data_IF_679983479625
#
_entry.id   IF_679983479625
#
_cell.length_a   1.000
_cell.length_b   1.000
_cell.length_c   1.000
_cell.angle_alpha   90.00
_cell.angle_beta   90.00
_cell.angle_gamma   90.00
#
_symmetry.space_group_name_H-M   'P 1'
#
loop_
_entity.id
_entity.type
_entity.pdbx_description
1 polymer ?
#
# COMPACT_ATOMS: atom_id res chain seq x y z
N UNK A 1 5.95 -37.31 21.90
CA UNK A 1 5.34 -36.28 21.33
C UNK A 1 6.72 -35.31 20.67
N UNK A 2 7.03 -34.39 20.07
CA UNK A 2 8.58 -34.05 20.06
C UNK A 2 8.81 -32.91 21.01
N UNK A 3 9.34 -32.18 21.23
CA UNK A 3 9.53 -30.88 22.18
C UNK A 3 9.52 -29.60 21.14
N UNK A 4 8.52 -28.52 22.30
CA UNK A 4 8.12 -27.77 21.27
C UNK A 4 9.27 -27.25 20.60
N UNK A 5 10.30 -27.26 21.06
CA UNK A 5 10.89 -26.21 20.11
C UNK A 5 11.86 -26.65 18.95
N UNK A 6 11.94 -28.07 19.03
CA UNK A 6 12.35 -28.85 17.81
C UNK A 6 10.96 -28.47 16.89
N UNK A 7 9.75 -28.49 17.32
CA UNK A 7 8.66 -28.16 16.47
C UNK A 7 8.66 -27.07 15.95
N UNK A 8 8.84 -26.03 16.75
CA UNK A 8 9.51 -24.49 16.30
C UNK A 8 10.58 -24.61 15.16
N UNK A 9 11.44 -24.88 15.08
CA UNK A 9 13.06 -25.10 14.30
C UNK A 9 12.07 -25.83 13.30
N UNK A 10 11.93 -27.17 13.20
CA UNK A 10 11.23 -27.82 11.61
C UNK A 10 10.30 -26.91 11.33
N UNK A 11 9.17 -26.20 11.83
CA UNK A 11 8.31 -25.78 11.15
C UNK A 11 9.38 -23.85 10.46
N UNK A 12 10.10 -23.64 11.07
CA UNK A 12 11.10 -22.28 10.57
C UNK A 12 12.00 -23.01 9.39
N UNK A 13 12.57 -24.06 9.46
CA UNK A 13 13.28 -24.45 8.54
C UNK A 13 11.95 -24.62 7.08
N UNK A 14 11.29 -25.03 7.37
CA UNK A 14 10.34 -25.95 6.09
C UNK A 14 9.87 -24.20 5.31
N UNK A 15 9.02 -23.35 6.04
CA UNK A 15 8.92 -21.99 5.50
C UNK A 15 9.45 -20.96 5.32
N UNK A 16 11.00 -20.94 5.71
CA UNK A 16 12.26 -20.05 5.81
C UNK A 16 12.88 -20.55 4.07
N UNK A 17 13.44 -21.52 4.23
CA UNK A 17 14.34 -22.24 3.24
C UNK A 17 14.19 -23.33 2.54
N UNK A 18 13.07 -24.22 2.98
CA UNK A 18 13.21 -25.61 2.15
C UNK A 18 11.88 -25.62 1.21
N UNK A 19 10.69 -24.58 1.42
CA UNK A 19 9.74 -24.97 0.76
C UNK A 19 10.30 -23.64 -0.44
N UNK A 20 11.19 -22.31 -0.01
CA UNK A 20 11.21 -21.46 -1.35
C UNK A 20 12.35 -22.05 -1.51
N UNK A 21 13.27 -23.11 -1.37
CA UNK A 21 13.84 -23.52 -2.05
C UNK A 21 13.93 -24.42 -3.05
N UNK A 22 12.92 -25.23 -2.80
CA UNK A 22 11.78 -26.01 -3.74
C UNK A 22 11.42 -25.21 -5.10
N UNK A 23 10.61 -24.02 -4.88
CA UNK A 23 9.90 -23.08 -5.55
C UNK A 23 11.17 -22.82 -6.83
N UNK A 24 12.35 -22.56 -6.12
CA UNK A 24 13.24 -22.04 -7.02
C UNK A 24 14.01 -22.78 -7.97
N UNK A 25 13.95 -23.89 -7.81
CA UNK A 25 14.67 -25.36 -8.50
C UNK A 25 13.99 -25.57 -9.00
N UNK A 26 12.76 -25.22 -9.08
CA UNK A 26 11.52 -26.00 -10.56
C UNK A 26 11.42 -27.40 -10.54
N UNK A 27 11.23 -28.01 -8.93
CA UNK A 27 11.36 -29.53 -9.28
C UNK A 27 10.19 -30.20 -9.84
N UNK A 28 10.33 -31.24 -10.63
CA UNK A 28 9.67 -31.33 -11.50
C UNK A 28 8.54 -32.37 -10.35
N UNK A 29 7.69 -32.12 -9.07
CA UNK A 29 6.99 -32.96 -8.74
C UNK A 29 5.96 -31.20 -8.78
N UNK A 30 6.42 -30.05 -9.05
CA UNK A 30 5.91 -29.21 -8.47
C UNK A 30 5.87 -28.08 -9.58
N UNK A 31 5.72 -28.31 -10.49
CA UNK A 31 5.90 -27.18 -11.69
C UNK A 31 5.34 -25.46 -12.27
N UNK A 32 4.80 -25.45 -11.02
CA UNK A 32 4.18 -24.36 -11.31
C UNK A 32 3.83 -23.59 -9.55
N UNK A 33 4.91 -23.60 -9.19
CA UNK A 33 4.09 -22.65 -7.54
C UNK A 33 3.96 -21.35 -7.83
N UNK A 34 2.34 -20.37 -7.35
CA UNK A 34 2.75 -19.30 -7.44
C UNK A 34 2.94 -18.40 -6.27
N UNK A 35 4.06 -18.77 -5.50
CA UNK A 35 4.67 -18.37 -4.56
C UNK A 35 5.91 -18.56 -4.64
N UNK A 36 7.12 -17.73 -4.03
CA UNK A 36 8.21 -17.73 -4.26
C UNK A 36 8.74 -16.96 -2.73
N UNK A 37 8.73 -16.69 -1.92
CA UNK A 37 8.92 -16.19 -0.60
C UNK A 37 8.43 -16.99 0.55
N UNK A 38 9.34 -16.79 1.26
CA UNK A 38 8.78 -17.24 2.74
C UNK A 38 7.53 -17.23 3.65
N UNK A 39 7.04 -16.03 3.65
CA UNK A 39 5.79 -15.53 4.10
C UNK A 39 4.56 -15.77 3.40
N UNK A 40 5.15 -15.72 2.23
CA UNK A 40 3.63 -16.38 1.67
C UNK A 40 3.41 -17.83 1.67
N UNK A 41 4.40 -18.62 1.79
CA UNK A 41 3.98 -19.76 2.13
C UNK A 41 3.57 -20.08 3.86
N UNK A 42 4.64 -19.47 4.93
CA UNK A 42 3.76 -19.56 6.16
C UNK A 42 2.20 -19.03 6.22
N UNK A 43 1.96 -17.99 5.16
CA UNK A 43 0.28 -17.80 5.07
C UNK A 43 -0.77 -18.73 4.69
N UNK A 44 -0.02 -19.17 3.74
CA UNK A 44 -1.06 -20.20 2.97
C UNK A 44 -1.13 -21.49 3.71
N UNK A 45 -0.25 -21.77 4.33
CA UNK A 45 -0.19 -23.21 5.48
C UNK A 45 -0.96 -22.97 6.44
N UNK A 46 -0.50 -21.76 7.10
CA UNK A 46 -1.39 -21.31 8.28
C UNK A 46 -3.11 -21.26 8.07
N UNK A 47 -3.41 -20.48 7.41
CA UNK A 47 -4.64 -20.30 6.93
C UNK A 47 -5.33 -21.64 6.21
N UNK A 48 -4.67 -22.52 5.87
CA UNK A 48 -5.41 -23.76 5.26
C UNK A 48 -5.28 -24.58 7.02
N UNK A 49 -4.28 -24.91 7.59
CA UNK A 49 -4.09 -26.08 8.49
C UNK A 49 -4.77 -25.43 9.91
N UNK A 50 -4.70 -23.99 10.12
CA UNK A 50 -5.07 -23.46 11.87
C UNK A 50 -6.48 -22.63 11.17
N UNK A 51 -5.95 -21.51 10.27
CA UNK A 51 -7.56 -20.76 10.15
C UNK A 51 -8.58 -21.24 9.43
N UNK A 52 -8.62 -22.44 9.07
CA UNK A 52 -9.92 -23.03 8.56
C UNK A 52 -10.89 -22.46 7.50
N UNK A 53 -11.25 -21.67 8.60
CA UNK A 53 -12.72 -20.93 7.85
C UNK A 53 -12.41 -19.41 8.38
N UNK A 54 -11.11 -18.58 8.61
CA UNK A 54 -10.67 -17.19 9.48
C UNK A 54 -9.72 -17.35 9.11
N UNK A 55 -9.24 -16.16 8.25
CA UNK A 55 -7.49 -16.17 8.49
C UNK A 55 -6.72 -16.18 9.80
N UNK A 56 -5.36 -17.03 9.57
CA UNK A 56 -4.60 -17.61 10.58
C UNK A 56 -4.46 -16.85 11.26
N UNK A 57 -4.74 -15.35 11.58
CA UNK A 57 -3.89 -13.75 12.44
C UNK A 57 -5.21 -13.75 13.27
N UNK A 58 -6.27 -13.69 12.91
CA UNK A 58 -7.61 -13.95 13.67
C UNK A 58 -7.35 -14.92 15.02
N UNK A 59 -6.74 -16.11 14.97
CA UNK A 59 -6.73 -17.70 15.57
C UNK A 59 -5.33 -17.62 16.39
N UNK A 60 -4.53 -16.82 16.07
CA UNK A 60 -2.71 -17.00 16.81
C UNK A 60 -2.43 -15.63 16.75
N UNK A 61 -1.84 -15.31 17.69
CA UNK A 61 -1.22 -14.03 17.91
C UNK A 61 0.19 -13.69 17.17
N UNK A 62 0.50 -12.79 16.53
CA UNK A 62 2.19 -12.48 16.18
C UNK A 62 3.27 -12.38 17.72
N UNK A 63 4.00 -12.95 16.52
CA UNK A 63 4.69 -14.15 16.13
C UNK A 63 4.28 -15.40 16.09
N UNK A 64 3.83 -16.10 15.13
CA UNK A 64 2.61 -17.37 14.91
C UNK A 64 3.60 -18.55 16.07
N UNK A 65 5.26 -18.24 15.16
CA UNK A 65 5.90 -19.51 15.55
C UNK A 65 5.82 -19.69 17.45
N UNK A 66 5.75 -18.20 18.08
CA UNK A 66 5.98 -18.27 19.29
C UNK A 66 4.69 -18.58 20.36
N UNK A 67 3.40 -18.44 19.23
CA UNK A 67 2.15 -18.38 20.14
C UNK A 67 1.28 -19.40 19.63
N UNK A 68 1.93 -20.72 18.80
CA UNK A 68 0.95 -21.77 18.44
C UNK A 68 1.30 -23.04 19.37
N UNK A 69 -0.01 -23.50 19.58
CA UNK A 69 0.64 -24.80 20.64
C UNK A 69 1.32 -25.89 19.72
N UNK A 70 1.61 -27.16 20.32
CA UNK A 70 2.03 -28.00 19.40
C UNK A 70 1.34 -28.62 18.76
N UNK A 71 0.19 -29.35 19.18
CA UNK A 71 -0.80 -29.40 17.56
C UNK A 71 -0.92 -28.68 16.45
N UNK A 72 -0.80 -27.29 16.79
CA UNK A 72 -0.88 -26.18 15.74
C UNK A 72 0.16 -26.38 14.80
N UNK A 73 0.91 -26.46 15.41
CA UNK A 73 2.47 -26.43 14.93
C UNK A 73 2.59 -28.09 14.23
N UNK A 74 2.22 -29.23 14.75
CA UNK A 74 2.02 -30.33 14.23
C UNK A 74 1.26 -30.12 12.98
N UNK A 75 0.36 -29.68 13.01
CA UNK A 75 -0.87 -29.46 11.70
C UNK A 75 -0.18 -28.61 10.82
N UNK A 76 0.46 -27.33 10.91
CA UNK A 76 1.15 -26.71 10.05
C UNK A 76 2.58 -27.11 9.81
N UNK A 77 2.92 -28.25 10.09
CA UNK A 77 4.35 -28.92 9.43
C UNK A 77 3.53 -30.06 8.29
N UNK A 78 2.94 -30.79 8.82
CA UNK A 78 2.32 -32.01 8.54
C UNK A 78 1.94 -31.33 7.18
N UNK A 79 1.46 -30.25 6.82
CA UNK A 79 0.68 -29.29 5.78
C UNK A 79 2.01 -28.81 4.78
N UNK A 80 3.11 -28.53 5.31
CA UNK A 80 4.29 -28.20 4.60
C UNK A 80 4.65 -29.49 4.10
N UNK A 81 4.95 -30.65 4.71
CA UNK A 81 5.50 -31.80 4.33
C UNK A 81 4.49 -32.52 3.08
N UNK A 82 3.19 -32.43 3.08
CA UNK A 82 2.13 -32.77 2.36
C UNK A 82 2.42 -31.99 0.74
N UNK A 83 2.61 -30.37 1.38
CA UNK A 83 3.05 -29.57 -0.14
C UNK A 83 4.13 -30.19 -0.62
N UNK A 84 5.74 -30.35 0.01
CA UNK A 84 6.55 -30.79 -0.19
C UNK A 84 6.27 -32.26 -0.98
N UNK A 85 5.74 -32.97 -0.66
CA UNK A 85 5.34 -34.29 -1.52
C UNK A 85 5.00 -34.15 -2.60
N UNK A 86 3.86 -33.00 -2.93
CA UNK A 86 3.13 -33.36 -4.23
C UNK A 86 1.32 -33.73 -3.54
N UNK A 87 1.60 -33.85 -2.33
CA UNK A 87 0.10 -34.91 -1.76
C UNK A 87 -0.75 -33.35 -1.39
N UNK A 88 -0.47 -32.11 -1.66
CA UNK A 88 -1.13 -30.82 -2.17
C UNK A 88 -0.85 -30.07 -2.87
N UNK A 89 -1.90 -29.39 -3.26
CA UNK A 89 -1.17 -28.60 -5.16
C UNK A 89 -1.69 -27.47 -4.08
N UNK A 90 -0.40 -26.20 -3.87
CA UNK A 90 -0.16 -24.94 -3.03
C UNK A 90 -1.34 -24.03 -4.00
N UNK A 91 -1.63 -24.33 -5.72
CA UNK A 91 -2.14 -23.41 -6.44
C UNK A 91 -3.95 -23.01 -5.73
N UNK A 92 -4.68 -24.40 -5.53
CA UNK A 92 -5.68 -24.78 -4.56
C UNK A 92 -5.49 -23.83 -3.36
N UNK A 93 -4.79 -24.35 -2.63
CA UNK A 93 -4.47 -23.63 -1.31
C UNK A 93 -3.94 -22.32 -1.33
N UNK A 94 -3.28 -21.82 -1.98
CA UNK A 94 -3.02 -20.06 -1.86
C UNK A 94 -4.49 -19.54 -2.94
N UNK A 95 -5.54 -19.94 -3.36
CA UNK A 95 -6.58 -19.59 -3.84
C UNK A 95 -7.94 -19.94 -2.52
N UNK A 96 -7.86 -20.94 -2.26
CA UNK A 96 -8.49 -20.65 -0.40
C UNK A 96 -7.73 -19.48 0.24
N UNK A 97 -6.79 -19.47 0.39
CA UNK A 97 -6.58 -18.51 1.47
C UNK A 97 -7.08 -16.97 0.66
N UNK A 98 -6.39 -17.07 -0.62
CA UNK A 98 -7.32 -15.69 -0.94
C UNK A 98 -8.67 -15.38 -1.20
N UNK A 99 -9.74 -16.70 -1.04
CA UNK A 99 -10.81 -16.11 -1.05
C UNK A 99 -11.24 -16.15 0.64
N UNK A 100 -10.72 -16.61 1.37
CA UNK A 100 -10.84 -16.43 2.78
C UNK A 100 -10.43 -15.15 3.13
N UNK A 101 -9.77 -14.21 2.74
CA UNK A 101 -9.02 -12.96 2.83
C UNK A 101 -9.80 -11.88 2.03
N UNK A 102 -10.74 -12.52 0.85
CA UNK A 102 -12.06 -11.79 0.57
C UNK A 102 -11.19 -10.47 -0.53
N UNK A 103 -9.90 -11.22 -1.43
CA UNK A 103 -9.19 -10.43 -2.16
C UNK A 103 -9.34 -11.16 -3.50
N UNK A 104 -10.84 -12.27 -3.85
CA UNK A 104 -10.80 -12.50 -5.20
C UNK A 104 -12.05 -11.73 -5.72
N UNK A 105 -12.53 -11.22 -5.51
CA UNK A 105 -13.97 -9.94 -5.81
C UNK A 105 -14.03 -9.08 -7.32
N UNK A 106 -12.24 -9.20 -7.64
CA UNK A 106 -12.12 -8.32 -8.70
C UNK A 106 -11.93 -8.77 -10.01
N UNK A 107 -12.26 -10.28 -9.75
CA UNK A 107 -12.29 -11.56 -11.40
C UNK A 107 -13.30 -11.40 -12.06
N UNK A 108 -14.63 -11.42 -11.24
CA UNK A 108 -15.96 -11.87 -11.94
C UNK A 108 -16.77 -11.07 -12.26
N UNK A 109 -16.26 -9.46 -11.76
CA UNK A 109 -17.49 -8.30 -12.89
C UNK A 109 -17.67 -7.87 -13.85
N UNK A 110 -16.74 -8.46 -14.89
CA UNK A 110 -16.47 -8.23 -16.20
C UNK A 110 -16.92 -9.52 -17.42
N UNK A 111 -17.97 -10.05 -16.59
CA UNK A 111 -18.83 -10.76 -17.39
C UNK A 111 -20.09 -11.16 -17.89
N UNK A 112 -20.80 -10.02 -17.04
CA UNK A 112 -22.07 -10.36 -16.79
C UNK A 112 -22.72 -8.85 -17.10
N UNK A 113 -22.24 -7.93 -17.58
CA UNK A 113 -23.10 -6.53 -17.76
C UNK A 113 -23.64 -6.82 -19.12
N UNK A 114 -24.29 -7.46 -19.15
CA UNK A 114 -25.62 -7.54 -20.91
C UNK A 114 -26.33 -8.22 -20.47
N UNK A 115 -27.24 -7.79 -19.38
CA UNK A 115 -28.73 -7.81 -19.58
C UNK A 115 -30.08 -6.63 -18.43
N UNK A 116 -30.88 -6.14 -18.92
CA UNK A 116 -31.79 -6.03 -18.25
C UNK A 116 -31.54 -5.07 -17.42
N UNK A 117 -32.37 -3.93 -17.74
CA UNK A 117 -33.29 -2.75 -17.11
C UNK A 117 -34.31 -3.60 -16.01
N UNK A 118 -34.19 -3.43 -14.85
CA UNK A 118 -35.65 -3.13 -14.23
C UNK A 118 -35.31 -2.15 -13.07
N UNK A 119 -36.25 -1.26 -12.45
CA UNK A 119 -36.27 -0.12 -11.38
C UNK A 119 -36.52 -1.51 -10.00
N UNK A 120 -35.59 -1.21 -8.43
CA UNK A 120 -36.34 -1.29 -7.48
C UNK A 120 -35.42 -1.05 -6.40
N UNK A 121 -35.73 0.39 -5.99
CA UNK A 121 -36.04 0.37 -4.66
C UNK A 121 -34.45 0.04 -3.43
N UNK A 122 -33.85 0.99 -3.14
CA UNK A 122 -33.22 0.68 -1.79
C UNK A 122 -33.84 0.15 -0.34
N UNK A 123 -33.06 -0.40 0.06
CA UNK A 123 -32.64 -0.75 1.91
C UNK A 123 -30.81 -0.72 1.90
N UNK A 124 -30.85 0.74 2.05
CA UNK A 124 -29.60 0.86 2.53
C UNK A 124 -29.44 1.01 4.60
N UNK A 125 -29.04 0.03 4.90
CA UNK A 125 -28.80 -0.50 6.27
C UNK A 125 -28.45 0.99 7.30
N UNK A 126 -28.64 2.05 7.25
CA UNK A 126 -28.12 2.96 8.36
C UNK A 126 -27.19 2.77 9.38
N UNK A 127 -25.38 2.96 9.24
CA UNK A 127 -24.92 2.96 10.03
C UNK A 127 -24.51 4.26 10.27
N UNK A 128 -24.49 4.78 12.01
CA UNK A 128 -24.97 5.94 12.89
C UNK A 128 -23.56 7.00 11.92
N UNK A 129 -23.94 8.29 12.04
CA UNK A 129 -22.90 9.14 11.94
C UNK A 129 -21.68 9.38 13.04
N UNK A 130 -20.85 8.84 12.95
CA UNK A 130 -19.19 9.09 14.17
C UNK A 130 -18.78 10.15 13.45
N UNK A 131 -19.38 11.64 13.29
CA UNK A 131 -18.73 12.69 12.86
C UNK A 131 -16.79 12.80 13.75
N UNK A 132 -16.05 12.74 13.08
CA UNK A 132 -14.58 13.20 13.46
C UNK A 132 -14.62 14.42 13.81
N UNK A 133 -14.22 14.38 15.80
CA UNK A 133 -14.03 15.83 16.17
C UNK A 133 -13.35 17.05 15.65
N UNK A 134 -12.65 16.63 14.51
CA UNK A 134 -11.55 17.44 13.81
C UNK A 134 -12.11 18.24 13.16
N UNK A 135 -13.31 17.97 12.76
CA UNK A 135 -13.52 19.00 11.27
C UNK A 135 -14.68 20.88 12.69
N UNK A 136 -13.36 21.35 12.47
CA UNK A 136 -13.67 22.60 13.14
C UNK A 136 -14.88 23.38 11.67
N UNK A 137 -15.81 23.55 11.71
CA UNK A 137 -16.69 24.74 10.91
C UNK A 137 -15.95 26.08 10.82
N UNK A 138 -15.70 26.32 9.47
CA UNK A 138 -14.99 27.66 8.99
C UNK A 138 -15.67 28.92 9.69
N UNK A 139 -15.06 29.85 9.84
CA UNK A 139 -16.06 31.36 9.87
C UNK A 139 -16.60 32.09 9.33
N UNK A 140 -16.98 32.52 9.14
CA UNK A 140 -17.98 33.33 8.15
C UNK A 140 -17.22 34.17 7.50
N UNK A 141 -17.09 34.25 6.27
CA UNK A 141 -16.12 35.34 5.40
C UNK A 141 -17.11 36.47 5.40
N UNK A 142 -15.90 37.86 5.64
CA UNK A 142 -16.61 39.14 4.87
C UNK A 142 -16.92 39.09 3.82
N UNK A 143 -17.64 40.02 2.97
CA UNK A 143 -18.47 40.03 2.09
C UNK A 143 -17.62 40.75 0.80
N UNK A 144 -18.31 40.47 -0.42
CA UNK A 144 -17.65 41.43 -1.68
C UNK A 144 -17.94 42.52 -1.48
N UNK A 145 -16.55 42.92 -2.06
CA UNK A 145 -16.80 44.66 -2.72
C UNK A 145 -16.20 44.31 -3.76
N UNK A 146 -16.70 44.61 -4.98
CA UNK A 146 -17.18 44.60 -6.94
C UNK A 146 -15.61 45.39 -6.66
N UNK A 147 -14.85 44.70 -8.08
CA UNK A 147 -13.99 45.60 -8.75
C UNK A 147 -13.34 44.52 -9.91
N UNK A 148 -13.71 44.77 -11.00
CA UNK A 148 -13.06 44.79 -12.43
C UNK A 148 -12.04 43.54 -13.10
N UNK A 149 -13.05 43.15 -13.99
CA UNK A 149 -12.15 42.11 -15.22
C UNK A 149 -11.35 42.79 -15.59
N UNK A 150 -9.80 42.09 -16.09
CA UNK A 150 -8.97 42.09 -16.40
C UNK A 150 -8.42 40.04 -17.15
N UNK A 151 -8.33 40.14 -18.06
CA UNK A 151 -7.77 38.82 -18.64
C UNK A 151 -6.26 39.10 -18.33
N UNK A 152 -6.03 37.46 -18.31
CA UNK A 152 -4.54 37.14 -18.15
C UNK A 152 -4.23 37.17 -19.56
N UNK A 153 -3.37 37.88 -19.98
CA UNK A 153 -2.42 38.07 -21.20
C UNK A 153 -1.39 37.32 -20.78
N UNK A 154 -0.93 36.07 -22.20
CA UNK A 154 -0.04 35.42 -22.56
C UNK A 154 1.72 35.85 -22.04
N UNK A 155 2.34 35.35 -20.72
CA UNK A 155 3.70 35.70 -20.96
C UNK A 155 4.71 34.21 -20.08
N UNK A 156 4.96 33.44 -21.01
CA UNK A 156 6.13 32.79 -20.98
C UNK A 156 7.09 33.36 -19.59
N UNK A 157 7.21 32.56 -18.60
CA UNK A 157 8.66 32.66 -17.85
C UNK A 157 8.94 31.49 -17.40
N UNK A 158 10.25 31.25 -17.75
CA UNK A 158 11.32 30.37 -17.30
C UNK A 158 11.63 30.42 -15.89
N UNK A 159 11.60 29.61 -15.75
CA UNK A 159 11.14 28.90 -13.89
C UNK A 159 12.25 29.17 -13.18
N UNK A 160 13.27 30.45 -12.52
CA UNK A 160 14.16 29.90 -11.61
C UNK A 160 14.09 29.29 -10.85
N UNK A 161 14.60 28.13 -10.77
CA UNK A 161 14.33 27.00 -9.43
C UNK A 161 14.69 27.95 -8.27
N UNK A 162 13.84 27.46 -6.74
CA UNK A 162 14.25 28.02 -5.58
C UNK A 162 15.61 27.43 -5.21
N UNK A 163 16.57 28.27 -4.81
CA UNK A 163 18.10 27.65 -4.80
C UNK A 163 18.15 26.56 -3.49
N UNK A 164 16.73 26.67 -2.56
CA UNK A 164 17.13 24.82 -1.90
C UNK A 164 16.71 23.99 -2.57
N UNK A 165 16.12 23.85 -3.30
CA UNK A 165 15.60 22.74 -4.69
C UNK A 165 16.75 21.94 -4.87
N UNK A 166 17.92 22.98 -5.87
CA UNK A 166 19.16 23.06 -6.56
C UNK A 166 20.01 21.81 -5.43
N UNK A 167 19.76 22.59 -3.80
CA UNK A 167 20.93 22.07 -2.71
C UNK A 167 20.52 20.38 -2.78
N UNK A 168 18.78 20.39 -2.55
CA UNK A 168 18.38 18.73 -2.38
C UNK A 168 18.89 18.24 -3.43
N UNK A 169 18.70 18.41 -4.61
CA UNK A 169 18.87 17.57 -5.81
C UNK A 169 20.63 17.05 -5.81
N UNK A 170 21.37 18.01 -5.58
CA UNK A 170 22.86 17.52 -5.48
C UNK A 170 22.72 16.73 -3.86
N UNK A 171 22.33 17.04 -3.25
CA UNK A 171 22.16 16.06 -1.62
C UNK A 171 21.55 14.61 -1.96
N UNK A 172 20.61 14.09 -2.73
CA UNK A 172 20.22 12.68 -3.19
C UNK A 172 20.86 12.49 -4.29
N UNK A 173 21.79 13.24 -5.42
CA UNK A 173 22.19 12.61 -6.24
C UNK A 173 23.78 12.01 -5.80
N UNK A 174 24.47 12.37 -4.90
CA UNK A 174 25.85 12.29 -3.70
C UNK A 174 25.32 11.32 -3.09
N UNK A 175 24.46 11.19 -2.60
CA UNK A 175 24.02 9.74 -1.76
C UNK A 175 24.43 8.52 -2.16
N UNK A 176 24.52 7.50 -0.60
CA UNK A 176 24.81 5.98 -1.23
C UNK A 176 22.88 4.84 -1.58
N UNK A 177 22.15 6.03 -1.95
CA UNK A 177 21.07 5.10 -2.17
C UNK A 177 20.96 4.81 -3.08
N UNK A 178 20.01 3.33 -3.58
CA UNK A 178 19.68 3.12 -4.50
C UNK A 178 19.39 3.83 -5.97
N UNK A 179 19.37 3.59 -7.04
CA UNK A 179 19.17 4.85 -8.39
C UNK A 179 17.63 4.86 -8.53
N UNK A 180 16.89 3.63 -8.32
CA UNK A 180 15.11 3.86 -7.91
C UNK A 180 15.05 5.13 -7.05
N UNK A 181 15.32 4.76 -5.85
CA UNK A 181 15.09 5.49 -4.72
C UNK A 181 16.05 7.55 -5.03
N UNK A 182 16.71 7.00 -5.45
CA UNK A 182 17.41 8.55 -6.12
C UNK A 182 16.16 9.27 -7.15
N UNK A 183 15.84 8.69 -8.03
CA UNK A 183 15.28 9.09 -9.47
C UNK A 183 13.54 9.58 -8.36
N UNK A 184 13.12 8.58 -7.66
CA UNK A 184 11.13 9.00 -6.59
C UNK A 184 11.95 9.76 -5.94
N UNK A 185 12.90 10.50 -5.43
CA UNK A 185 12.95 10.79 -4.21
C UNK A 185 13.10 12.63 -5.35
N UNK A 186 13.95 12.58 -6.48
CA UNK A 186 14.11 13.55 -7.13
C UNK A 186 13.03 13.74 -7.55
N UNK A 187 12.01 13.34 -8.03
CA UNK A 187 11.14 13.15 -8.84
C UNK A 187 9.41 14.10 -7.94
N UNK A 188 10.12 13.94 -6.23
CA UNK A 188 9.23 14.16 -5.36
C UNK A 188 9.32 15.62 -4.87
N UNK A 189 10.55 16.11 -5.68
CA UNK A 189 10.78 17.29 -5.11
C UNK A 189 10.41 18.50 -6.50
N UNK A 190 9.77 17.62 -7.31
CA UNK A 190 9.23 18.31 -8.20
C UNK A 190 7.70 18.70 -8.03
N UNK A 191 7.26 18.31 -6.97
CA UNK A 191 5.48 18.35 -6.74
C UNK A 191 5.67 19.94 -6.07
N UNK A 192 5.02 20.47 -6.79
CA UNK A 192 4.77 22.04 -5.71
C UNK A 192 4.21 22.04 -4.48
N UNK A 193 4.49 22.87 -3.88
CA UNK A 193 3.85 23.44 -2.41
C UNK A 193 2.74 23.55 -2.72
N UNK A 194 1.49 22.86 -1.92
CA UNK A 194 0.28 23.20 -1.95
C UNK A 194 -0.11 22.00 -2.81
N UNK A 195 0.07 21.41 -3.70
CA UNK A 195 -0.27 20.36 -4.87
C UNK A 195 0.70 18.91 -4.01
N UNK A 196 -0.66 17.82 -4.83
CA UNK A 196 -0.21 16.69 -3.88
C UNK A 196 -0.12 15.79 -5.34
N UNK A 197 0.87 14.53 -5.00
CA UNK A 197 0.51 13.56 -6.50
C UNK A 197 0.26 11.94 -5.83
N UNK A 198 -0.17 11.08 -6.39
CA UNK A 198 -0.10 9.60 -5.65
C UNK A 198 1.03 8.56 -5.89
N UNK A 199 0.79 7.79 -5.23
CA UNK A 199 1.90 6.68 -5.16
C UNK A 199 1.78 5.72 -6.71
N UNK A 200 0.33 5.79 -6.82
CA UNK A 200 0.39 5.33 -8.57
C UNK A 200 0.76 6.20 -9.57
N UNK A 201 0.41 7.75 -9.59
CA UNK A 201 0.61 8.21 -10.04
C UNK A 201 2.60 8.68 -10.51
N UNK A 202 2.94 8.43 -9.48
CA UNK A 202 4.98 8.07 -9.54
C UNK A 202 5.24 7.27 -9.87
N UNK A 203 4.70 5.80 -9.79
CA UNK A 203 5.13 4.95 -10.39
C UNK A 203 4.65 4.69 -12.37
N UNK A 204 3.33 5.18 -12.73
CA UNK A 204 3.07 4.96 -13.66
C UNK A 204 4.27 5.97 -14.34
N UNK A 205 4.41 7.57 -14.37
CA UNK A 205 5.76 8.38 -14.95
C UNK A 205 7.20 7.52 -14.61
N UNK A 206 7.23 6.77 -13.92
CA UNK A 206 8.63 5.76 -13.23
C UNK A 206 8.73 4.60 -14.71
N UNK A 207 7.37 4.17 -15.04
CA UNK A 207 7.30 2.91 -15.16
C UNK A 207 7.28 2.83 -17.18
N UNK A 208 7.13 4.23 -16.98
CA UNK A 208 6.95 4.71 -18.86
C UNK A 208 8.02 5.42 -19.14
N UNK A 209 9.40 5.68 -18.31
CA UNK A 209 10.08 6.33 -19.06
C UNK A 209 11.84 5.51 -18.40
N UNK A 210 11.65 4.88 -17.39
CA UNK A 210 12.94 3.98 -16.66
C UNK A 210 12.85 2.69 -16.64
N UNK A 211 11.94 1.69 -15.71
CA UNK A 211 11.92 0.80 -15.86
C UNK A 211 10.43 0.47 -15.06
N UNK A 212 9.86 -0.61 -15.46
CA UNK A 212 9.15 -1.08 -14.60
C UNK A 212 8.49 -1.52 -13.15
N UNK A 213 7.68 -0.13 -12.00
CA UNK A 213 7.54 -0.42 -11.17
C UNK A 213 6.21 -0.29 -10.71
N UNK A 214 5.95 -0.06 -9.19
CA UNK A 214 4.68 -0.04 -8.48
C UNK A 214 4.09 0.60 -7.56
N UNK A 215 3.38 1.07 -7.61
CA UNK A 215 2.88 2.15 -6.48
C UNK A 215 3.12 1.72 -4.87
N UNK A 216 3.84 0.23 -4.28
CA UNK A 216 4.28 0.23 -3.55
C UNK A 216 5.46 -0.15 -3.13
N UNK A 217 5.88 0.01 -4.09
CA UNK A 217 7.89 0.13 -4.33
C UNK A 217 8.03 2.07 -4.04
N UNK A 218 7.39 2.92 -5.13
CA UNK A 218 7.05 4.03 -4.76
C UNK A 218 7.05 4.31 -2.88
N UNK A 219 6.01 3.85 -2.19
CA UNK A 219 5.38 3.71 -0.76
C UNK A 219 6.79 3.26 -0.27
N UNK A 220 7.73 2.42 -0.27
CA UNK A 220 8.71 2.02 0.17
C UNK A 220 10.17 3.09 0.11
N UNK A 221 10.12 3.72 -1.11
CA UNK A 221 10.79 4.48 -1.03
C UNK A 221 10.60 5.98 -0.45
N UNK A 222 9.59 6.44 -0.35
CA UNK A 222 8.67 7.22 0.30
C UNK A 222 9.06 6.82 2.03
N UNK A 223 8.59 5.70 2.42
CA UNK A 223 8.90 5.27 4.00
C UNK A 223 10.29 5.45 4.76
N UNK A 224 11.43 4.98 3.43
CA UNK A 224 12.71 5.25 3.84
C UNK A 224 13.43 6.49 3.62
N UNK A 225 12.64 7.57 3.37
CA UNK A 225 13.37 8.75 2.84
C UNK A 225 14.00 9.45 3.89
N UNK A 226 15.62 9.05 3.65
CA UNK A 226 16.42 10.34 4.79
C UNK A 226 16.59 11.48 4.88
N UNK A 227 15.80 12.04 3.65
CA UNK A 227 16.15 13.46 3.35
C UNK A 227 14.90 14.51 4.20
N UNK A 228 14.11 13.79 4.28
CA UNK A 228 13.14 14.19 5.32
C UNK A 228 13.36 15.29 6.82
N UNK A 229 12.41 16.54 6.70
CA UNK A 229 11.55 16.37 5.90
C UNK A 229 11.95 17.60 4.90
N UNK A 230 12.78 17.56 4.32
CA UNK A 230 13.28 18.81 3.64
C UNK A 230 12.79 18.65 1.96
N UNK A 231 12.75 16.95 1.70
CA UNK A 231 12.15 16.20 0.66
C UNK A 231 10.78 16.16 0.77
N UNK A 232 9.78 16.19 0.48
CA UNK A 232 8.21 16.73 0.85
C UNK A 232 7.33 15.40 0.79
N UNK A 233 7.83 13.90 1.65
CA UNK A 233 7.53 12.50 1.67
C UNK A 233 5.97 12.70 1.91
N UNK A 234 5.46 13.87 2.66
CA UNK A 234 3.66 14.01 2.96
C UNK A 234 3.55 14.47 1.58
N UNK A 235 3.17 14.96 0.17
CA UNK A 235 3.13 15.26 -0.63
C UNK A 235 1.70 14.09 -1.18
N UNK A 236 2.47 12.94 -0.99
CA UNK A 236 2.38 11.12 -1.66
C UNK A 236 0.90 10.90 -0.90
N UNK A 237 0.00 11.08 -1.50
CA UNK A 237 -1.38 10.35 -1.35
C UNK A 237 -2.14 9.16 -2.01
N UNK A 238 -2.78 8.47 -1.35
CA UNK A 238 -3.14 7.17 -2.01
C UNK A 238 -3.99 7.10 -3.51
N UNK A 239 -4.09 6.29 -4.33
CA UNK A 239 -4.51 6.12 -5.35
C UNK A 239 -6.16 6.58 -5.78
N UNK A 240 -7.04 6.60 -4.49
CA UNK A 240 -8.75 6.98 -3.88
C UNK A 240 -8.71 8.29 -3.57
N UNK A 241 -7.46 9.36 -3.29
CA UNK A 241 -7.84 10.31 -2.89
C UNK A 241 -7.59 10.46 -1.05
N UNK A 242 -7.12 9.41 -0.48
CA UNK A 242 -7.33 9.67 0.85
C UNK A 242 -5.74 9.90 1.07
N UNK A 243 -5.70 9.96 2.75
CA UNK A 243 -4.27 10.32 3.27
C UNK A 243 -3.47 9.01 2.90
N UNK A 244 -3.35 8.23 3.17
CA UNK A 244 -2.44 7.14 2.37
C UNK A 244 -1.38 6.66 3.82
N UNK A 245 -0.43 6.29 3.74
CA UNK A 245 0.58 6.85 4.60
C UNK A 245 1.33 7.25 4.76
N UNK A 246 1.77 7.61 5.96
CA UNK A 246 3.27 8.46 6.31
C UNK A 246 4.21 7.97 7.59
N UNK A 247 5.54 8.40 7.36
CA UNK A 247 6.85 7.31 8.31
C UNK A 247 6.52 5.92 8.86
N UNK A 248 5.63 5.30 7.96
CA UNK A 248 5.21 3.97 8.30
C UNK A 248 4.03 3.59 8.88
N UNK A 249 3.42 4.80 8.97
CA UNK A 249 2.34 4.45 9.74
C UNK A 249 1.42 4.45 8.64
N UNK A 250 0.10 3.91 8.60
CA UNK A 250 -1.17 3.48 7.62
C UNK A 250 -2.47 3.66 7.45
N UNK A 251 -3.08 4.93 7.09
CA UNK A 251 -4.54 5.65 7.30
C UNK A 251 -4.62 6.60 7.87
N UNK A 252 -6.16 6.76 7.95
CA UNK A 252 -6.61 8.12 8.93
C UNK A 252 -6.00 8.42 10.25
N UNK A 253 -6.50 6.89 11.00
CA UNK A 253 -6.27 6.59 12.10
C UNK A 253 -4.35 6.26 12.82
N UNK A 254 -3.61 6.44 11.33
CA UNK A 254 -2.45 6.08 11.53
C UNK A 254 -1.70 6.94 12.98
N UNK A 255 -0.69 6.74 13.37
CA UNK A 255 -0.28 7.88 14.61
C UNK A 255 0.61 9.35 14.17
N UNK A 256 0.93 8.59 12.56
CA UNK A 256 1.36 10.24 12.26
C UNK A 256 0.09 11.01 11.10
N UNK A 257 -0.99 10.28 10.81
CA UNK A 257 -2.05 10.72 10.03
C UNK A 257 -2.22 12.42 10.36
N UNK A 258 -2.60 12.89 11.93
CA UNK A 258 -2.69 13.90 11.89
C UNK A 258 -1.60 15.11 11.89
N UNK A 259 -0.36 14.58 11.67
CA UNK A 259 0.52 15.60 11.62
C UNK A 259 1.09 15.73 9.97
N UNK A 260 0.64 14.73 8.84
CA UNK A 260 0.66 14.80 6.90
C UNK A 260 -0.93 15.53 7.00
N UNK A 261 -1.76 15.87 7.28
CA UNK A 261 -2.97 16.46 7.61
C UNK A 261 -2.19 18.10 7.57
N UNK A 262 -1.75 18.14 9.04
CA UNK A 262 -1.26 19.81 9.12
C UNK A 262 -0.24 20.04 7.85
N UNK A 263 0.45 19.32 7.90
CA UNK A 263 1.04 19.51 6.87
C UNK A 263 1.21 19.84 5.40
N UNK A 264 -0.02 19.34 5.05
CA UNK A 264 -0.67 18.87 3.67
C UNK A 264 -1.33 20.73 3.84
N UNK A 265 -2.35 20.63 4.93
CA UNK A 265 -2.95 22.18 5.25
C UNK A 265 -2.22 23.30 5.24
N UNK A 266 -1.25 23.46 5.70
CA UNK A 266 -0.58 24.16 5.79
C UNK A 266 0.34 25.04 4.50
N UNK A 267 0.59 23.95 3.40
CA UNK A 267 0.59 23.94 2.18
C UNK A 267 -0.73 24.52 1.31
N UNK A 268 -1.78 24.43 1.74
CA UNK A 268 -3.03 24.57 0.91
C UNK A 268 -3.49 23.60 0.25
N UNK A 269 -3.26 22.45 0.27
CA UNK A 269 -4.12 21.13 -0.13
C UNK A 269 -5.43 21.56 1.33
N UNK A 270 -6.48 21.26 0.66
CA UNK A 270 -7.76 20.38 0.99
C UNK A 270 -8.23 19.26 0.75
N UNK A 271 -9.24 19.05 2.00
CA UNK A 271 -9.82 17.45 1.92
C UNK A 271 -11.33 17.91 2.16
N UNK A 272 -12.18 17.25 1.43
CA UNK A 272 -13.38 16.87 2.02
C UNK A 272 -14.11 16.39 3.22
N UNK A 273 -15.63 16.27 3.20
CA UNK A 273 -15.98 15.52 4.45
C UNK A 273 -15.99 14.73 4.52
N UNK A 274 -15.28 13.71 3.40
CA UNK A 274 -15.15 12.27 3.30
C UNK A 274 -13.61 11.83 3.20
N UNK A 275 -12.62 12.58 4.12
CA UNK A 275 -11.39 12.57 3.74
C UNK A 275 -10.57 12.70 2.60
N UNK A 276 -11.52 12.86 1.28
CA UNK A 276 -10.25 12.82 -0.12
C UNK A 276 -9.99 14.05 -0.14
N UNK A 277 -8.51 14.16 -0.48
CA UNK A 277 -8.01 15.41 -1.42
C UNK A 277 -9.16 15.84 -2.13
N UNK A 278 -9.00 17.37 -2.38
CA UNK A 278 -9.64 17.96 -3.43
C UNK A 278 -8.38 18.54 -4.76
N UNK A 279 -8.88 18.53 -5.95
CA UNK A 279 -8.69 18.63 -7.09
C UNK A 279 -7.71 17.18 -7.54
N UNK A 280 -7.24 17.28 -8.62
CA UNK A 280 -6.58 16.07 -9.54
C UNK A 280 -5.49 15.87 -8.76
N UNK A 281 -4.49 15.01 -9.06
CA UNK A 281 -2.90 14.78 -8.53
C UNK A 281 -1.73 15.45 -9.41
N UNK A 282 -0.90 15.85 -9.18
CA UNK A 282 -0.13 16.52 -9.96
C UNK A 282 0.94 14.99 -10.93
N UNK A 283 0.92 15.60 -11.71
CA UNK A 283 1.57 14.74 -12.93
C UNK A 283 2.30 15.16 -14.15
N UNK A 284 2.72 15.94 -14.18
CA UNK A 284 3.46 16.67 -14.98
C UNK A 284 5.12 16.37 -14.45
N UNK A 285 5.66 15.58 -14.18
CA UNK A 285 6.66 15.64 -14.41
C UNK A 285 7.68 15.15 -14.94
N UNK A 286 9.01 16.00 -14.72
CA UNK A 286 10.13 15.67 -15.56
C UNK A 286 10.94 14.86 -15.36
#
# INVERSE_FOLDING_TARGET
>A
MKPMGELQERWRYLYQDFLPAMAKARDPAQRKWPVHLDHCFARIILDNSIGKDRPWNQVVKSPAVKNMTDVQLESAIAMAERLASGEADLQELDQRSLDLRGKTRNKKRKADDDASVTEGSKKYKKASPTVSSYFLPSPASPQKTSGKNEKPDSQDKHDKQDPNVSSQLKRIQDSSITAFRKQTLTMLCQIPRGRYSTYGAMSDWISNNSHKTCARAVGNAMRNNPFAPEVPCHRVLAGDGTLGGFKGSWGEEGKYAKHKHELLHEEGVRFDSQGKVKGPPFRAFI
#
